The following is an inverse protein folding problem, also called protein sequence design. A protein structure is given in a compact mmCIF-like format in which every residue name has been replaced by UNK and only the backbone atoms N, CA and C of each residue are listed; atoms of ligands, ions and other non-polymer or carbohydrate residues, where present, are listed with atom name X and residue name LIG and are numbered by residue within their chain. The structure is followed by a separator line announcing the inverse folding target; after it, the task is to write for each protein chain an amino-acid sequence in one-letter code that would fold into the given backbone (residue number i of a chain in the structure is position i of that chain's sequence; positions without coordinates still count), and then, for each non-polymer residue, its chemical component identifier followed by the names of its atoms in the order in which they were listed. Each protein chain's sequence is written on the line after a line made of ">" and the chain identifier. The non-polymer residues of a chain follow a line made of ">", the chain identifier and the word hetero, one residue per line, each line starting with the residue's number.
data_IF_270110526496
#
_entry.id   IF_270110526496
#
_cell.length_a   1.000
_cell.length_b   1.000
_cell.length_c   1.000
_cell.angle_alpha   90.00
_cell.angle_beta   90.00
_cell.angle_gamma   90.00
#
_symmetry.space_group_name_H-M   'P 1'
#
loop_
_entity.id
_entity.type
_entity.pdbx_description
1 polymer ?
#
# COMPACT_ATOMS: atom_id res chain seq x y z
N UNK A 1 30.05 8.63 -16.16
CA UNK A 1 28.10 7.79 -15.81
C UNK A 1 27.77 7.20 -16.75
N UNK A 2 27.75 6.02 -15.81
CA UNK A 2 27.69 4.44 -17.03
C UNK A 2 26.01 4.83 -16.59
N UNK A 3 25.03 4.68 -16.10
CA UNK A 3 23.86 5.21 -16.35
C UNK A 3 23.18 5.64 -15.50
N UNK A 4 22.09 6.23 -15.71
CA UNK A 4 21.06 7.32 -15.50
C UNK A 4 21.27 7.78 -13.95
N UNK A 5 20.92 8.57 -13.02
CA UNK A 5 21.23 8.72 -11.95
C UNK A 5 19.43 8.29 -11.43
N UNK A 6 18.53 8.68 -12.23
CA UNK A 6 17.18 8.39 -11.34
C UNK A 6 16.53 7.08 -12.06
N UNK A 7 16.81 6.44 -12.78
CA UNK A 7 16.41 5.13 -13.68
C UNK A 7 17.16 3.97 -13.78
N UNK A 8 18.16 3.85 -13.32
CA UNK A 8 19.62 3.35 -13.20
C UNK A 8 20.23 2.34 -14.39
N UNK A 9 18.94 2.73 -15.22
CA UNK A 9 19.33 1.96 -16.91
C UNK A 9 20.62 2.82 -17.42
N UNK A 10 21.38 1.65 -18.50
CA UNK A 10 22.47 1.94 -18.36
C UNK A 10 22.65 2.75 -19.59
N UNK A 11 23.95 3.54 -18.99
CA UNK A 11 23.59 5.05 -20.44
C UNK A 11 24.74 4.57 -21.72
N UNK A 12 24.31 4.44 -22.88
CA UNK A 12 25.63 4.58 -24.36
C UNK A 12 26.26 5.02 -24.16
N UNK A 13 27.85 3.95 -24.14
CA UNK A 13 28.76 4.25 -23.64
C UNK A 13 30.09 4.70 -25.23
N UNK A 14 30.31 5.33 -25.30
CA UNK A 14 31.59 5.79 -26.21
C UNK A 14 32.35 4.75 -26.53
N UNK A 15 31.83 4.51 -28.40
CA UNK A 15 32.65 2.93 -28.78
C UNK A 15 32.13 1.43 -28.73
N UNK A 16 31.16 1.37 -27.93
CA UNK A 16 30.39 -0.14 -28.01
C UNK A 16 30.44 -0.82 -28.85
N UNK A 17 30.70 -1.97 -28.68
CA UNK A 17 30.86 -3.18 -29.92
C UNK A 17 29.28 -3.57 -30.23
N UNK A 18 28.17 -3.02 -29.47
CA UNK A 18 26.62 -3.61 -29.64
C UNK A 18 26.01 -2.85 -29.21
N UNK A 19 26.07 -1.57 -29.24
CA UNK A 19 25.26 -0.48 -28.52
C UNK A 19 23.10 -0.42 -28.62
N UNK A 20 23.23 -1.11 -29.53
CA UNK A 20 22.11 -1.86 -29.68
C UNK A 20 21.40 -2.47 -27.91
N UNK A 21 22.13 -3.15 -27.56
CA UNK A 21 22.23 -4.04 -26.58
C UNK A 21 21.70 -3.20 -25.02
N UNK A 22 22.50 -2.14 -25.04
CA UNK A 22 22.12 -1.26 -23.81
C UNK A 22 20.77 -0.35 -24.19
N UNK A 23 20.46 0.14 -25.37
CA UNK A 23 19.49 0.98 -26.00
C UNK A 23 18.14 0.04 -25.44
N UNK A 24 17.68 -1.56 -25.63
CA UNK A 24 16.92 -2.00 -25.53
C UNK A 24 16.81 -2.64 -24.37
N UNK A 25 17.96 -2.44 -23.58
CA UNK A 25 17.95 -2.08 -21.87
C UNK A 25 17.34 -1.51 -21.35
N UNK A 26 17.66 -0.16 -21.83
CA UNK A 26 17.48 1.17 -21.23
C UNK A 26 15.44 0.99 -21.61
N UNK A 27 15.24 0.60 -22.68
CA UNK A 27 14.27 0.71 -23.44
C UNK A 27 13.26 -0.48 -22.39
N UNK A 28 13.18 -1.16 -21.97
CA UNK A 28 12.66 -2.40 -21.09
C UNK A 28 12.66 -1.66 -19.72
N UNK A 29 13.48 -1.07 -18.70
CA UNK A 29 13.52 -0.57 -17.86
C UNK A 29 13.07 0.65 -18.32
N UNK A 30 12.99 1.86 -19.18
CA UNK A 30 11.63 2.58 -20.04
C UNK A 30 10.26 2.37 -19.74
N UNK A 31 9.92 1.19 -20.84
CA UNK A 31 8.78 0.02 -20.64
C UNK A 31 8.44 0.13 -19.15
N UNK A 32 9.40 -0.58 -18.16
CA UNK A 32 8.82 -0.81 -17.00
C UNK A 32 8.46 0.63 -16.19
N UNK A 33 8.98 1.27 -16.33
CA UNK A 33 8.36 2.95 -15.57
C UNK A 33 7.90 4.23 -16.63
N UNK A 34 7.10 3.39 -18.08
CA UNK A 34 6.45 4.93 -18.64
C UNK A 34 5.19 5.43 -18.95
N UNK A 35 4.62 3.85 -18.08
CA UNK A 35 3.17 4.06 -17.87
C UNK A 35 2.83 2.97 -16.43
N UNK A 36 2.51 4.00 -15.49
CA UNK A 36 2.30 3.13 -14.45
C UNK A 36 2.03 1.84 -14.04
N UNK A 37 3.29 1.26 -13.77
CA UNK A 37 3.10 -0.47 -14.48
C UNK A 37 2.22 -1.36 -13.93
N UNK A 38 1.50 -1.82 -14.74
CA UNK A 38 0.34 -2.67 -13.82
C UNK A 38 0.63 -4.11 -13.89
N UNK A 39 1.21 -4.40 -12.78
CA UNK A 39 0.92 -5.96 -12.23
C UNK A 39 0.24 -6.37 -12.06
N UNK A 40 -0.10 -7.96 -12.53
CA UNK A 40 -0.93 -9.10 -12.42
C UNK A 40 -1.53 -9.75 -10.95
N UNK A 41 0.09 -9.68 -10.48
CA UNK A 41 0.10 -10.06 -8.98
C UNK A 41 1.31 -9.44 -8.63
N UNK A 42 1.15 -9.75 -6.89
CA UNK A 42 2.08 -9.12 -6.19
C UNK A 42 2.82 -10.29 -5.16
N UNK A 43 1.77 -11.12 -4.90
CA UNK A 43 2.62 -12.42 -3.81
C UNK A 43 2.92 -13.59 -4.57
N UNK A 44 2.66 -13.91 -5.71
CA UNK A 44 3.55 -14.84 -5.99
C UNK A 44 5.36 -15.25 -5.91
N UNK A 45 5.58 -16.09 -5.69
CA UNK A 45 7.08 -16.96 -5.10
C UNK A 45 7.27 -17.49 -6.43
N UNK A 46 6.55 -18.14 -7.45
CA UNK A 46 6.84 -18.81 -8.48
C UNK A 46 6.32 -18.57 -9.85
N UNK A 47 6.54 -18.23 -11.04
CA UNK A 47 6.33 -17.66 -12.07
C UNK A 47 5.39 -18.56 -12.26
N UNK A 48 4.24 -18.42 -13.37
CA UNK A 48 2.69 -18.87 -13.14
C UNK A 48 2.82 -19.77 -14.80
N UNK A 49 2.32 -21.24 -14.55
CA UNK A 49 2.37 -21.87 -15.31
C UNK A 49 2.00 -21.55 -16.92
N UNK A 50 0.88 -19.94 -17.02
CA UNK A 50 1.01 -19.66 -17.86
C UNK A 50 1.39 -18.11 -17.76
N UNK A 51 1.49 -16.83 -18.87
CA UNK A 51 1.66 -15.84 -18.84
C UNK A 51 1.38 -15.48 -20.11
N UNK A 52 0.97 -13.76 -20.05
CA UNK A 52 0.79 -12.95 -21.31
C UNK A 52 2.08 -12.55 -21.79
N UNK A 53 2.43 -11.99 -23.18
CA UNK A 53 3.63 -11.51 -23.23
C UNK A 53 3.85 -10.50 -22.90
N UNK A 54 4.76 -9.89 -22.24
CA UNK A 54 4.50 -8.69 -21.35
C UNK A 54 3.66 -8.29 -20.11
N UNK A 55 3.61 -9.78 -19.65
CA UNK A 55 3.00 -9.57 -18.40
C UNK A 55 3.68 -9.37 -17.58
N UNK A 56 3.29 -8.54 -16.29
CA UNK A 56 4.37 -7.94 -15.10
C UNK A 56 3.66 -8.63 -13.80
N UNK A 57 4.58 -8.96 -13.10
CA UNK A 57 4.37 -9.72 -11.92
C UNK A 57 5.85 -9.02 -10.90
N UNK A 58 5.29 -8.58 -9.83
CA UNK A 58 6.74 -7.92 -8.57
C UNK A 58 6.71 -9.42 -8.12
N UNK A 59 8.02 -9.81 -7.47
CA UNK A 59 8.46 -11.04 -6.90
C UNK A 59 7.98 -11.03 -5.61
N UNK A 60 7.39 -12.10 -4.83
CA UNK A 60 7.28 -11.69 -3.59
C UNK A 60 8.70 -12.61 -2.61
N UNK A 61 8.91 -12.28 -1.68
CA UNK A 61 10.48 -12.75 -1.07
C UNK A 61 10.50 -14.17 -0.81
N UNK A 62 11.33 -14.68 -1.25
CA UNK A 62 11.51 -16.37 -1.52
C UNK A 62 11.30 -17.06 -2.84
N UNK A 63 11.58 -16.01 -3.87
CA UNK A 63 11.09 -16.79 -5.09
C UNK A 63 12.11 -17.72 -4.96
N UNK A 64 11.64 -18.31 -6.19
CA UNK A 64 11.09 -19.85 -6.43
C UNK A 64 11.73 -20.31 -8.03
N UNK A 65 12.05 -21.15 -8.03
CA UNK A 65 12.08 -21.21 -10.17
C UNK A 65 12.65 -20.57 -10.97
N UNK A 66 12.26 -20.28 -12.18
CA UNK A 66 12.76 -19.52 -12.86
C UNK A 66 13.49 -17.42 -11.79
N UNK A 67 12.72 -17.75 -10.96
CA UNK A 67 13.03 -16.39 -10.43
C UNK A 67 13.43 -16.13 -9.03
N UNK A 68 14.29 -17.66 -8.80
CA UNK A 68 15.14 -17.05 -7.49
C UNK A 68 16.74 -16.54 -8.11
N UNK A 69 16.28 -15.83 -6.82
CA UNK A 69 17.32 -14.26 -6.60
C UNK A 69 16.95 -12.95 -7.78
N UNK A 70 15.45 -13.06 -7.53
CA UNK A 70 14.84 -12.16 -8.23
C UNK A 70 13.89 -11.24 -7.13
N UNK A 71 14.00 -11.91 -5.65
CA UNK A 71 12.96 -11.11 -4.67
C UNK A 71 13.08 -9.73 -4.71
N UNK A 72 11.48 -9.07 -4.52
CA UNK A 72 11.20 -8.12 -5.07
C UNK A 72 11.32 -6.98 -6.23
N UNK A 73 11.90 -7.80 -7.33
CA UNK A 73 11.94 -7.03 -8.74
C UNK A 73 10.75 -7.36 -9.16
N UNK A 74 10.54 -6.50 -10.03
CA UNK A 74 9.63 -6.80 -11.47
C UNK A 74 9.48 -7.74 -12.62
N UNK A 75 9.19 -8.66 -12.80
CA UNK A 75 9.22 -9.67 -13.71
C UNK A 75 8.55 -9.41 -14.73
N UNK A 76 8.98 -9.32 -16.15
CA UNK A 76 8.39 -9.16 -17.50
C UNK A 76 8.41 -10.43 -17.84
N UNK A 77 7.33 -10.94 -18.50
CA UNK A 77 7.28 -11.94 -18.77
C UNK A 77 7.67 -11.82 -20.37
N UNK A 78 8.49 -12.69 -21.28
CA UNK A 78 8.78 -12.55 -22.44
C UNK A 78 8.18 -14.24 -22.92
N UNK A 79 7.23 -13.62 -23.77
CA UNK A 79 6.41 -14.99 -25.02
C UNK A 79 5.54 -15.16 -23.86
N UNK A 80 4.90 -16.28 -24.30
CA UNK A 80 3.39 -17.22 -24.10
C UNK A 80 2.94 -17.72 -22.37
N UNK A 81 4.87 -18.06 -22.46
CA UNK A 81 5.07 -19.11 -21.38
C UNK A 81 6.13 -18.87 -20.52
N UNK A 82 5.77 -18.91 -19.19
CA UNK A 82 7.09 -18.86 -18.66
C UNK A 82 8.43 -19.26 -18.98
N UNK A 83 8.38 -20.73 -19.22
CA UNK A 83 9.40 -21.16 -19.73
C UNK A 83 10.46 -19.91 -21.00
N UNK A 84 9.24 -19.15 -21.68
CA UNK A 84 10.30 -18.40 -22.49
C UNK A 84 11.10 -17.50 -21.79
N UNK A 85 11.40 -16.88 -20.76
CA UNK A 85 12.28 -16.12 -19.84
C UNK A 85 11.38 -14.82 -19.70
N UNK A 86 11.80 -14.24 -18.67
CA UNK A 86 11.69 -13.24 -18.07
C UNK A 86 12.63 -11.92 -18.45
N UNK A 87 12.60 -10.95 -17.85
CA UNK A 87 12.97 -9.69 -17.97
C UNK A 87 12.83 -9.29 -16.54
N UNK A 88 14.13 -9.10 -15.46
CA UNK A 88 14.04 -8.64 -14.34
C UNK A 88 14.12 -7.00 -14.54
N UNK A 89 13.41 -6.50 -13.85
CA UNK A 89 13.78 -4.89 -13.01
C UNK A 89 13.74 -4.36 -11.99
N UNK A 90 14.38 -3.81 -11.25
CA UNK A 90 14.19 -3.02 -9.80
C UNK A 90 13.66 -1.83 -10.15
N UNK A 91 12.59 -2.11 -9.16
CA UNK A 91 11.94 -0.94 -9.22
C UNK A 91 11.00 -0.28 -7.54
N UNK A 92 11.66 -0.70 -6.93
CA UNK A 92 11.62 -0.39 -5.83
C UNK A 92 12.63 1.08 -5.56
N UNK A 93 11.85 2.11 -5.54
CA UNK A 93 12.43 3.13 -5.62
C UNK A 93 11.43 4.09 -5.37
N UNK A 94 12.13 5.23 -4.08
CA UNK A 94 11.36 5.95 -3.67
C UNK A 94 10.02 6.48 -4.25
N UNK A 95 8.55 6.64 -4.45
CA UNK A 95 7.73 7.20 -4.82
C UNK A 95 7.17 6.80 -6.10
N UNK A 96 7.72 5.75 -6.68
CA UNK A 96 7.65 4.61 -7.91
C UNK A 96 5.66 3.97 -6.87
N UNK A 97 5.09 4.02 -8.41
CA UNK A 97 3.60 3.45 -8.20
C UNK A 97 3.91 2.58 -9.04
N UNK A 98 2.90 1.36 -8.96
CA UNK A 98 2.66 0.21 -9.71
C UNK A 98 0.94 -0.05 -9.40
N UNK A 99 0.05 -0.47 -10.72
CA UNK A 99 -1.00 -1.21 -9.87
C UNK A 99 -1.32 -2.19 -10.43
N UNK A 100 -2.34 -2.93 -9.14
CA UNK A 100 -2.10 -4.43 -8.94
C UNK A 100 -3.54 -4.51 -9.11
N UNK A 101 -3.45 -6.00 -10.32
CA UNK A 101 -4.79 -5.91 -11.31
C UNK A 101 -5.44 -6.68 -10.16
N UNK A 102 -5.04 -7.91 -9.42
CA UNK A 102 -5.88 -8.82 -8.62
C UNK A 102 -6.11 -8.11 -7.45
N UNK A 103 -5.62 -7.28 -7.01
CA UNK A 103 -5.97 -6.36 -5.85
C UNK A 103 -6.64 -4.65 -5.75
N UNK A 104 -7.01 -5.07 -7.15
CA UNK A 104 -7.64 -3.55 -7.83
C UNK A 104 -6.80 -2.69 -7.07
N UNK A 105 -5.21 -1.98 -6.70
CA UNK A 105 -4.95 -1.36 -5.91
C UNK A 105 -3.83 -0.51 -6.58
N UNK A 106 -3.54 0.15 -6.23
CA UNK A 106 -2.75 1.47 -6.86
C UNK A 106 -1.92 1.37 -5.23
N UNK A 107 -0.44 1.20 -5.68
CA UNK A 107 0.34 1.06 -4.57
C UNK A 107 1.66 1.81 -4.51
N UNK A 108 2.59 2.14 -3.85
CA UNK A 108 3.69 3.09 -4.21
C UNK A 108 4.75 2.86 -2.73
N UNK A 109 5.66 2.83 -3.94
CA UNK A 109 6.97 2.33 -2.38
C UNK A 109 7.62 4.01 -1.83
N UNK A 110 7.48 3.03 -0.69
CA UNK A 110 7.90 4.28 0.38
C UNK A 110 9.47 4.64 0.60
N UNK A 111 10.41 3.66 -0.35
CA UNK A 111 11.46 3.69 0.84
C UNK A 111 11.96 2.80 0.98
N UNK A 112 11.17 1.63 1.83
CA UNK A 112 11.31 0.85 2.70
C UNK A 112 10.26 -0.64 1.94
N UNK A 113 8.87 -0.17 1.76
CA UNK A 113 8.05 -1.60 1.38
C UNK A 113 7.41 -0.48 0.33
N UNK A 114 6.53 -1.39 0.18
CA UNK A 114 5.37 -1.43 -1.19
C UNK A 114 4.18 -0.71 -0.33
N UNK A 115 3.75 -0.17 -0.64
CA UNK A 115 2.26 0.37 0.16
C UNK A 115 0.82 0.44 -0.43
N UNK A 116 -0.20 0.67 0.03
CA UNK A 116 -1.41 1.33 -0.74
C UNK A 116 -0.73 2.80 -0.60
N UNK A 117 -1.34 3.44 -1.84
CA UNK A 117 -1.36 4.31 -2.09
C UNK A 117 -2.78 5.07 -2.31
N UNK A 118 -2.67 6.06 -1.30
CA UNK A 118 -3.74 6.72 -1.03
C UNK A 118 -4.15 8.34 -1.88
N UNK A 119 -4.86 7.83 -3.09
CA UNK A 119 -5.62 9.36 -3.62
C UNK A 119 -6.51 9.20 -2.65
N UNK A 120 -6.93 10.89 -2.59
CA UNK A 120 -7.71 11.02 -1.14
C UNK A 120 -9.19 10.74 -1.99
N UNK A 121 -9.68 10.19 -2.35
CA UNK A 121 -11.29 9.24 -2.96
C UNK A 121 -11.72 8.48 -1.53
N UNK A 122 -12.67 8.71 -1.25
CA UNK A 122 -13.61 7.78 0.05
C UNK A 122 -13.28 6.02 -0.02
N UNK A 123 -12.46 5.72 0.62
CA UNK A 123 -12.09 4.21 0.69
C UNK A 123 -13.75 3.65 1.30
N UNK A 124 -14.38 2.65 0.86
CA UNK A 124 -15.20 1.88 0.71
C UNK A 124 -15.77 2.31 2.06
N UNK A 125 -17.19 1.18 2.21
CA UNK A 125 -18.08 1.23 3.51
C UNK A 125 -17.25 0.01 4.06
N UNK A 126 -16.70 -0.22 5.43
CA UNK A 126 -16.04 -0.96 6.51
C UNK A 126 -16.96 -1.33 7.21
N UNK A 127 -17.23 -2.79 7.56
CA UNK A 127 -18.16 -2.88 8.79
C UNK A 127 -17.39 -3.96 9.89
N UNK A 128 -17.94 -3.65 11.16
CA UNK A 128 -16.86 -4.15 11.83
C UNK A 128 -17.77 -4.30 12.61
N UNK A 129 -18.40 -5.33 13.06
CA UNK A 129 -19.55 -6.26 13.93
C UNK A 129 -18.77 -7.05 15.38
N UNK A 130 -17.40 -6.89 15.68
CA UNK A 130 -16.98 -7.40 16.90
C UNK A 130 -16.78 -6.20 17.93
N UNK A 131 -16.28 -6.80 18.90
CA UNK A 131 -16.44 -5.87 20.65
C UNK A 131 -14.83 -5.12 20.63
N UNK A 132 -14.13 -5.46 20.19
CA UNK A 132 -12.50 -4.73 19.54
C UNK A 132 -12.31 -4.63 18.36
N UNK A 133 -11.63 -3.27 17.62
CA UNK A 133 -11.22 -3.77 16.50
C UNK A 133 -9.51 -2.87 16.55
N UNK A 134 -8.50 -2.99 16.40
CA UNK A 134 -7.90 -2.49 15.88
C UNK A 134 -7.46 -1.63 14.71
N UNK A 135 -7.40 -0.47 14.47
CA UNK A 135 -7.15 0.81 13.43
C UNK A 135 -6.18 -0.31 12.15
N UNK A 136 -6.42 -0.32 10.94
CA UNK A 136 -5.41 -0.46 10.00
C UNK A 136 -4.73 0.77 8.96
N UNK A 137 -3.73 0.20 8.11
CA UNK A 137 -3.53 1.13 6.81
C UNK A 137 -4.89 1.69 6.09
N UNK A 138 -5.55 1.04 5.73
CA UNK A 138 -6.53 0.68 4.77
C UNK A 138 -8.05 1.43 5.39
N UNK A 139 -7.70 1.95 6.67
CA UNK A 139 -8.98 2.45 6.90
C UNK A 139 -8.81 3.88 6.46
N UNK A 140 -7.84 4.32 6.47
CA UNK A 140 -7.66 5.64 5.79
C UNK A 140 -8.87 6.11 5.09
N UNK A 141 -9.60 7.15 5.28
CA UNK A 141 -10.72 7.93 4.37
C UNK A 141 -11.83 6.65 4.30
N UNK A 142 -11.54 5.72 5.00
CA UNK A 142 -12.73 4.58 4.92
C UNK A 142 -14.12 5.23 5.32
N UNK A 143 -15.11 4.74 5.36
CA UNK A 143 -16.05 5.20 6.74
C UNK A 143 -16.43 3.60 7.66
N UNK A 144 -16.20 3.76 8.64
CA UNK A 144 -16.40 2.09 9.34
C UNK A 144 -17.87 2.26 10.57
N UNK A 145 -18.29 1.31 9.76
CA UNK A 145 -20.05 0.86 10.68
C UNK A 145 -19.48 -0.01 11.86
N UNK A 146 -19.56 0.56 13.21
CA UNK A 146 -19.52 -0.76 14.24
C UNK A 146 -21.18 -1.00 14.65
N UNK A 147 -21.07 -2.04 14.41
CA UNK A 147 -22.62 -2.58 14.39
C UNK A 147 -22.86 -3.83 15.94
N UNK A 148 -21.78 -3.94 16.37
CA UNK A 148 -22.20 -4.55 17.99
C UNK A 148 -23.19 -3.65 18.74
N UNK A 149 -24.12 -4.61 19.36
CA UNK A 149 -25.07 -3.94 20.31
C UNK A 149 -24.39 -4.18 21.88
N UNK A 150 -22.81 -4.74 22.07
CA UNK A 150 -22.16 -4.19 23.43
C UNK A 150 -21.33 -3.47 22.83
N UNK A 151 -20.34 -2.84 24.40
CA UNK A 151 -19.13 -1.97 23.93
C UNK A 151 -18.06 -2.48 23.23
N UNK A 152 -17.30 -1.17 22.42
CA UNK A 152 -16.48 -1.62 21.07
C UNK A 152 -15.50 -0.82 21.69
N UNK A 153 -14.19 -1.37 21.67
CA UNK A 153 -12.47 -1.16 21.51
C UNK A 153 -12.36 -0.40 20.34
N UNK A 154 -11.81 0.70 19.95
CA UNK A 154 -11.66 0.81 18.75
C UNK A 154 -10.22 1.76 18.85
N UNK A 155 -9.08 0.80 19.02
CA UNK A 155 -7.86 1.07 18.97
C UNK A 155 -6.86 1.65 17.92
N UNK A 156 -5.62 2.55 18.24
CA UNK A 156 -4.93 3.90 17.19
C UNK A 156 -3.98 3.12 17.52
N UNK A 157 -2.84 2.05 16.19
CA UNK A 157 -1.98 1.34 16.93
C UNK A 157 -1.14 2.81 16.37
N UNK A 158 0.86 2.50 17.21
CA UNK A 158 1.77 3.86 16.97
C UNK A 158 2.13 3.63 15.12
N UNK A 159 2.00 4.18 15.05
CA UNK A 159 3.08 4.73 13.62
C UNK A 159 3.95 3.31 13.34
N UNK A 160 4.91 3.06 14.29
CA UNK A 160 5.96 1.97 14.30
C UNK A 160 4.96 0.65 13.82
N UNK A 161 4.08 0.51 14.19
CA UNK A 161 3.31 -0.85 14.14
C UNK A 161 2.53 -0.55 12.75
N UNK A 162 1.85 0.83 12.13
CA UNK A 162 0.67 0.87 11.30
C UNK A 162 1.10 2.30 10.77
N UNK A 163 2.22 2.32 9.90
CA UNK A 163 2.51 3.18 9.24
C UNK A 163 1.69 4.37 8.54
N UNK A 164 0.80 5.48 9.18
CA UNK A 164 -0.17 6.28 8.24
C UNK A 164 0.20 7.81 7.74
N UNK A 165 0.53 8.12 6.50
CA UNK A 165 0.51 9.45 6.46
C UNK A 165 0.13 10.47 7.20
N UNK A 166 0.59 11.95 7.57
CA UNK A 166 -0.12 12.84 8.74
C UNK A 166 -0.96 13.25 7.65
N UNK A 167 -1.82 13.55 8.03
CA UNK A 167 -3.25 13.99 7.29
C UNK A 167 -4.30 12.74 7.12
N UNK A 168 -4.25 11.65 7.65
CA UNK A 168 -4.91 10.99 7.58
C UNK A 168 -5.82 11.17 8.39
N UNK A 169 -6.96 10.32 7.68
CA UNK A 169 -8.39 10.45 8.33
C UNK A 169 -9.26 9.05 9.03
N UNK A 170 -9.94 9.21 9.96
CA UNK A 170 -10.64 8.03 10.00
C UNK A 170 -11.67 8.44 10.52
N UNK A 171 -13.16 7.65 9.90
CA UNK A 171 -14.41 8.08 10.39
C UNK A 171 -15.07 6.93 10.78
N UNK A 172 -15.42 7.09 11.45
CA UNK A 172 -16.51 5.78 12.42
C UNK A 172 -17.77 6.43 12.51
N UNK A 173 -18.80 5.45 12.55
CA UNK A 173 -20.31 5.24 13.09
C UNK A 173 -20.40 4.09 14.19
N UNK A 174 -20.98 4.58 15.16
CA UNK A 174 -21.78 3.89 16.28
C UNK A 174 -23.01 3.21 15.49
N UNK A 175 -23.12 2.18 14.65
CA UNK A 175 -24.20 1.84 14.06
C UNK A 175 -25.08 0.84 15.00
N UNK A 176 -24.43 0.45 15.94
CA UNK A 176 -25.09 -0.80 16.89
C UNK A 176 -25.44 -0.13 18.31
N UNK A 177 -25.74 -0.55 18.97
CA UNK A 177 -26.10 -0.10 20.48
C UNK A 177 -24.72 0.39 21.30
N UNK A 178 -23.74 -0.38 20.89
CA UNK A 178 -22.71 -0.68 21.52
C UNK A 178 -22.00 0.46 21.62
N UNK A 179 -21.31 1.47 22.66
CA UNK A 179 -20.79 2.80 22.85
C UNK A 179 -19.15 2.03 22.14
N UNK A 180 -18.68 2.92 20.94
CA UNK A 180 -17.65 2.97 20.73
C UNK A 180 -16.69 4.00 21.29
N UNK A 181 -15.66 3.47 21.84
CA UNK A 181 -14.28 3.92 22.60
C UNK A 181 -13.21 3.60 21.97
N UNK A 182 -12.53 5.25 21.85
CA UNK A 182 -11.32 5.10 21.26
C UNK A 182 -10.50 5.09 22.05
N UNK A 183 -9.20 3.91 21.66
CA UNK A 183 -8.64 4.23 22.85
C UNK A 183 -6.72 4.21 22.05
N UNK A 184 -6.06 5.18 22.74
CA UNK A 184 -4.83 5.44 21.96
C UNK A 184 -3.92 3.74 22.55
N UNK A 185 -3.15 3.71 21.27
CA UNK A 185 -1.87 2.83 21.33
C UNK A 185 -0.57 3.48 21.97
N UNK A 186 0.53 2.11 22.21
CA UNK A 186 1.74 3.14 23.35
C UNK A 186 2.39 3.96 22.31
N UNK A 187 2.34 4.92 23.26
CA UNK A 187 3.31 6.42 22.18
C UNK A 187 2.23 7.10 21.81
N UNK A 188 0.45 6.89 21.20
CA UNK A 188 -0.36 7.69 20.74
C UNK A 188 -0.51 8.53 21.81
N UNK A 189 -0.94 9.80 21.17
CA UNK A 189 -1.82 10.94 21.76
C UNK A 189 -2.88 10.86 20.77
N UNK A 190 -4.17 10.86 21.43
CA UNK A 190 -4.69 11.15 20.88
C UNK A 190 -6.08 13.02 21.47
N UNK A 191 -6.11 13.63 21.08
CA UNK A 191 -5.98 15.12 21.46
C UNK A 191 -7.78 15.55 21.31
N UNK A 192 -8.69 15.54 22.11
CA UNK A 192 -10.17 15.67 21.88
C UNK A 192 -10.67 16.59 23.12
N UNK A 193 -11.80 17.69 22.46
CA UNK A 193 -12.22 18.64 23.25
C UNK A 193 -12.99 17.79 24.50
N UNK A 194 -12.76 18.09 25.76
CA UNK A 194 -12.76 17.57 26.92
C UNK A 194 -12.17 16.23 27.10
N UNK A 195 -11.52 15.93 26.88
CA UNK A 195 -10.95 14.16 26.63
C UNK A 195 -11.53 13.55 26.82
N UNK A 196 -12.77 13.28 25.62
CA UNK A 196 -13.55 12.33 25.42
C UNK A 196 -13.17 11.84 24.21
N UNK A 197 -13.42 10.58 24.63
CA UNK A 197 -12.87 9.25 23.56
C UNK A 197 -14.32 8.26 23.29
N UNK A 198 -15.10 8.62 23.73
CA UNK A 198 -16.94 7.23 23.46
C UNK A 198 -17.09 8.04 22.35
N UNK A 199 -18.25 7.56 21.62
CA UNK A 199 -18.80 8.08 20.73
C UNK A 199 -20.41 8.43 21.43
N UNK A 200 -21.55 9.65 21.39
CA UNK A 200 -22.14 10.06 22.22
C UNK A 200 -23.52 9.54 22.32
N UNK A 201 -23.38 8.24 20.99
CA UNK A 201 -24.69 7.29 21.16
C UNK A 201 -25.04 6.40 19.89
N UNK A 202 -26.04 5.94 19.84
CA UNK A 202 -26.22 5.13 18.87
C UNK A 202 -26.29 6.15 17.20
N UNK A 203 -25.96 5.88 16.52
CA UNK A 203 -25.89 6.75 15.39
C UNK A 203 -24.46 8.46 15.59
N UNK A 204 -23.80 8.31 16.55
CA UNK A 204 -22.83 9.36 16.66
C UNK A 204 -21.58 8.93 15.71
N UNK A 205 -21.44 9.58 14.52
CA UNK A 205 -20.62 9.72 13.90
C UNK A 205 -19.16 10.70 14.24
N UNK A 206 -17.95 10.22 14.67
CA UNK A 206 -16.99 10.63 14.98
C UNK A 206 -15.45 10.40 13.87
N UNK A 207 -14.63 11.44 14.03
CA UNK A 207 -13.86 11.57 12.80
C UNK A 207 -12.35 11.58 13.63
N UNK A 208 -11.25 11.04 13.15
CA UNK A 208 -9.72 11.16 14.05
C UNK A 208 -9.52 11.78 13.03
N UNK A 209 -8.25 13.00 12.79
CA UNK A 209 -7.33 13.27 11.99
C UNK A 209 -5.93 13.33 12.66
N UNK A 210 -5.16 12.86 11.74
CA UNK A 210 -3.74 12.65 12.16
C UNK A 210 -3.22 13.93 11.78
N UNK A 211 -2.66 14.48 13.19
CA UNK A 211 -2.01 16.05 12.49
C UNK A 211 -0.46 16.00 13.02
N UNK A 212 0.18 14.77 13.76
CA UNK A 212 1.72 14.51 13.56
C UNK A 212 1.92 13.19 13.88
N UNK A 213 3.57 13.30 13.89
CA UNK A 213 4.00 12.06 14.31
C UNK A 213 2.67 11.36 15.99
N UNK A 214 2.32 10.44 15.68
CA UNK A 214 1.58 9.85 16.75
C UNK A 214 0.51 10.60 17.41
N UNK A 215 0.29 11.40 17.00
CA UNK A 215 -0.74 12.76 17.19
C UNK A 215 -1.97 12.87 16.57
N UNK A 216 -2.99 12.22 16.92
CA UNK A 216 -4.85 12.66 16.50
C UNK A 216 -5.40 13.71 17.64
N UNK A 217 -6.18 14.67 16.81
CA UNK A 217 -6.83 14.86 16.88
C UNK A 217 -8.88 14.43 16.55
N UNK A 218 -9.35 14.22 17.76
CA UNK A 218 -10.53 13.43 17.67
C UNK A 218 -11.60 14.29 17.39
N UNK A 219 -12.88 14.82 16.51
CA UNK A 219 -13.73 15.73 16.79
C UNK A 219 -15.24 14.23 16.58
N UNK A 220 -16.61 14.98 16.55
CA UNK A 220 -17.96 14.56 16.29
C UNK A 220 -18.64 14.41 17.65
N UNK A 221 -19.08 13.68 17.60
CA UNK A 221 -20.61 13.70 18.55
C UNK A 221 -20.07 12.64 19.56
N UNK A 222 -19.17 13.29 20.76
CA UNK A 222 -18.50 12.31 22.28
C UNK A 222 -18.90 12.78 23.32
N UNK A 223 -18.78 12.01 23.99
CA UNK A 223 -19.23 11.46 25.91
C UNK A 223 -18.09 11.33 26.60
#
# INVERSE_FOLDING_TARGET
>A
MTDFPNTGAPMWAASQASPWDAVNEASFIFDAFASRSIVEDRDLTAPPGSCANGARYLIAAAATGLWVGHDGELAIAIGTDASNGWYFANVARHGNQLLVKDEDLLIEYDGASWNPFWPGAAAALKTVPGTTYDAVRDDAGSYILFTNALPVAFTIPPEASVNWPVWSVLTFEQNGAGAVTVSPGSGVTINSHGSLYTSGGQHAVCQLKKVGTDIWTMTGDLT
#
